data_IF_801249860118
#
_entry.id   IF_801249860118
#
_cell.length_a   1.000
_cell.length_b   1.000
_cell.length_c   1.000
_cell.angle_alpha   90.00
_cell.angle_beta   90.00
_cell.angle_gamma   90.00
#
_symmetry.space_group_name_H-M   'P 1'
#
loop_
_entity.id
_entity.type
_entity.pdbx_description
1 polymer ?
#
# COMPACT_ATOMS: atom_id res chain seq x y z
N UNK A 1 13.56 4.87 61.26
CA UNK A 1 12.98 3.66 60.40
C UNK A 1 12.18 3.86 58.89
N UNK A 2 12.80 3.45 58.32
CA UNK A 2 12.93 4.10 56.67
C UNK A 2 12.83 3.11 56.06
N UNK A 3 12.05 2.22 55.19
CA UNK A 3 11.60 1.53 54.22
C UNK A 3 10.28 0.96 54.03
N UNK A 4 9.44 1.71 52.72
CA UNK A 4 9.94 1.21 51.64
C UNK A 4 9.16 1.98 50.84
N UNK A 5 8.82 3.09 49.65
CA UNK A 5 7.52 3.71 48.92
C UNK A 5 8.68 4.16 47.46
N UNK A 6 9.81 2.73 47.07
CA UNK A 6 9.63 3.01 45.73
C UNK A 6 10.28 1.74 44.54
N UNK A 7 9.30 0.56 45.54
CA UNK A 7 8.87 -0.82 44.28
C UNK A 7 7.77 -0.40 44.09
N UNK A 8 6.99 0.24 44.12
CA UNK A 8 5.13 0.46 43.13
C UNK A 8 5.42 1.15 41.82
N UNK A 9 6.71 1.93 42.02
CA UNK A 9 6.65 2.89 40.64
C UNK A 9 7.44 2.30 39.41
N UNK A 10 8.51 1.71 39.88
CA UNK A 10 8.91 1.26 38.75
C UNK A 10 8.50 -0.44 38.07
N UNK A 11 7.10 -0.64 38.66
CA UNK A 11 6.30 -2.21 37.68
C UNK A 11 5.39 -1.15 36.85
N UNK A 12 4.74 0.04 37.74
CA UNK A 12 4.04 0.97 36.79
C UNK A 12 4.80 1.39 35.76
N UNK A 13 6.44 2.21 35.62
CA UNK A 13 6.58 2.57 34.39
C UNK A 13 6.89 1.43 33.47
N UNK A 14 7.18 0.01 34.18
CA UNK A 14 7.55 -1.27 32.88
C UNK A 14 6.04 -1.29 32.67
N UNK A 15 4.97 -1.44 33.05
CA UNK A 15 3.68 -1.69 32.45
C UNK A 15 2.90 -0.10 31.61
N UNK A 16 3.49 0.89 31.84
CA UNK A 16 3.05 2.08 30.80
C UNK A 16 4.48 1.82 29.31
N UNK A 17 5.75 1.09 29.83
CA UNK A 17 6.40 0.91 28.63
C UNK A 17 6.47 -0.52 28.15
N UNK A 18 5.88 -1.35 28.46
CA UNK A 18 4.60 -2.32 27.68
C UNK A 18 3.83 -2.24 27.14
N UNK A 19 3.03 -0.92 27.43
CA UNK A 19 1.62 -0.39 26.75
C UNK A 19 1.61 0.19 25.74
N UNK A 20 3.30 0.74 25.81
CA UNK A 20 3.60 1.96 24.82
C UNK A 20 4.44 1.54 23.41
N UNK A 21 4.15 -0.04 23.33
CA UNK A 21 3.92 -0.20 21.71
C UNK A 21 3.14 0.35 21.34
N UNK A 22 3.30 1.43 20.99
CA UNK A 22 2.57 1.96 19.73
C UNK A 22 2.42 0.57 18.64
N UNK A 23 0.99 -0.14 18.62
CA UNK A 23 0.85 -0.24 16.84
C UNK A 23 1.12 0.21 16.23
N UNK A 24 2.52 0.05 15.42
CA UNK A 24 2.24 1.05 14.02
C UNK A 24 1.32 0.21 13.35
N UNK A 25 0.39 0.85 13.16
CA UNK A 25 -0.94 0.33 12.20
C UNK A 25 0.15 0.87 11.10
N UNK A 26 1.30 -0.17 10.82
CA UNK A 26 0.99 -0.03 9.43
C UNK A 26 0.45 -0.40 8.15
N UNK A 27 -0.03 0.26 7.18
CA UNK A 27 -1.06 0.54 6.76
C UNK A 27 0.17 -0.21 5.55
N UNK A 28 0.73 -1.82 5.31
CA UNK A 28 1.28 -2.28 4.27
C UNK A 28 0.08 -2.73 3.18
N UNK A 29 0.06 -3.22 2.10
CA UNK A 29 -0.34 -4.05 1.44
C UNK A 29 -0.39 -5.41 2.13
N UNK A 30 -1.28 -5.57 3.21
CA UNK A 30 -1.87 -6.91 3.91
C UNK A 30 -2.97 -6.92 2.83
N UNK A 31 -3.08 -7.69 2.06
CA UNK A 31 -3.69 -8.57 1.14
C UNK A 31 -3.97 -9.28 2.69
N UNK A 32 -5.17 -8.72 3.10
CA UNK A 32 -6.05 -10.03 3.32
C UNK A 32 -6.17 -11.26 2.85
N UNK A 33 -5.31 -12.28 2.58
CA UNK A 33 -5.95 -13.72 2.40
C UNK A 33 -7.09 -13.53 3.05
N UNK A 34 -7.92 -13.75 2.35
CA UNK A 34 -9.19 -14.43 2.98
C UNK A 34 -9.00 -15.39 2.10
N UNK A 35 -9.32 -16.74 3.46
CA UNK A 35 -9.38 -17.56 3.35
C UNK A 35 -10.32 -17.69 2.67
N UNK A 36 -10.67 -18.37 1.69
CA UNK A 36 -11.83 -18.81 1.27
C UNK A 36 -12.89 -18.75 2.26
N UNK A 37 -13.51 -18.12 2.44
CA UNK A 37 -14.95 -19.02 3.48
C UNK A 37 -15.10 -19.77 2.33
N UNK A 38 -14.87 -20.74 2.09
CA UNK A 38 -15.35 -21.83 1.28
C UNK A 38 -17.15 -21.57 1.79
N UNK A 39 -18.06 -21.36 1.14
CA UNK A 39 -19.20 -22.40 1.49
C UNK A 39 -19.21 -23.64 1.28
N UNK A 40 -19.50 -24.14 2.38
CA UNK A 40 -19.11 -25.93 2.67
C UNK A 40 -20.72 -26.21 2.55
N UNK A 41 -20.93 -26.20 0.57
CA UNK A 41 -21.89 -27.18 0.44
C UNK A 41 -21.34 -26.73 -1.24
N UNK A 42 -20.76 -27.41 -1.96
CA UNK A 42 -20.51 -27.97 -3.65
C UNK A 42 -19.75 -28.65 -3.79
N UNK A 43 -19.83 -29.63 -4.10
CA UNK A 43 -19.21 -30.92 -4.18
C UNK A 43 -17.60 -31.08 -5.07
N UNK A 44 -17.09 -31.71 -4.14
CA UNK A 44 -15.62 -32.38 -4.14
C UNK A 44 -15.05 -32.32 -6.00
N UNK A 45 -14.36 -31.35 -6.52
CA UNK A 45 -13.37 -31.46 -7.48
C UNK A 45 -12.20 -31.41 -7.10
N UNK A 46 -11.13 -31.65 -6.17
CA UNK A 46 -9.59 -31.39 -5.76
C UNK A 46 -8.67 -31.47 -6.97
N UNK A 47 -8.34 -30.70 -7.02
CA UNK A 47 -7.38 -29.48 -7.82
C UNK A 47 -6.31 -30.01 -7.36
N UNK A 48 -5.76 -30.96 -6.91
CA UNK A 48 -4.01 -31.31 -6.15
C UNK A 48 -3.54 -30.54 -7.05
N UNK A 49 -3.43 -29.79 -8.89
CA UNK A 49 -2.83 -28.84 -9.28
C UNK A 49 -2.59 -28.05 -8.80
N UNK A 50 -3.90 -27.29 -8.40
CA UNK A 50 -4.01 -25.69 -7.98
C UNK A 50 -3.35 -25.75 -6.12
N UNK A 51 -3.49 -26.30 -5.71
CA UNK A 51 -2.75 -26.67 -4.27
C UNK A 51 -1.19 -26.58 -3.85
N UNK A 52 -0.24 -27.55 -5.32
CA UNK A 52 0.70 -27.47 -5.61
C UNK A 52 1.30 -26.15 -5.94
N UNK A 53 0.47 -25.32 -6.59
CA UNK A 53 0.68 -24.21 -7.52
C UNK A 53 1.30 -22.69 -5.91
N UNK A 54 0.06 -22.83 -5.74
CA UNK A 54 0.15 -21.84 -4.05
C UNK A 54 0.99 -22.24 -3.11
N UNK A 55 1.49 -23.76 -3.23
CA UNK A 55 2.45 -23.50 -2.29
C UNK A 55 3.69 -23.67 -2.75
N UNK A 56 3.90 -23.56 -4.17
CA UNK A 56 5.45 -23.14 -4.91
C UNK A 56 4.92 -21.77 -4.85
N UNK A 57 4.47 -20.85 -5.23
CA UNK A 57 4.55 -19.43 -5.04
C UNK A 57 4.87 -18.69 -4.09
N UNK A 58 4.47 -19.52 -2.95
CA UNK A 58 4.93 -19.16 -1.48
C UNK A 58 6.38 -19.70 -0.76
N UNK A 59 7.14 -20.61 -1.60
CA UNK A 59 8.49 -20.68 -1.77
C UNK A 59 9.24 -19.86 -2.58
N UNK A 60 8.73 -19.41 -3.93
CA UNK A 60 9.00 -18.53 -5.13
C UNK A 60 8.93 -16.95 -3.86
N UNK A 61 7.94 -16.77 -3.11
CA UNK A 61 8.19 -15.53 -2.89
C UNK A 61 9.08 -15.49 -1.66
N UNK A 62 8.92 -16.67 -0.70
CA UNK A 62 10.35 -16.60 0.34
C UNK A 62 11.85 -16.44 -0.21
N UNK A 63 11.79 -17.49 -1.19
CA UNK A 63 12.79 -16.88 -1.73
C UNK A 63 13.41 -15.66 -2.19
N UNK A 64 12.87 -14.73 -2.45
CA UNK A 64 12.65 -13.98 -3.33
C UNK A 64 12.71 -12.54 -1.95
N UNK A 65 12.06 -12.97 -0.99
CA UNK A 65 12.12 -12.23 0.33
C UNK A 65 13.29 -11.95 0.47
N UNK A 66 14.03 -13.81 1.13
CA UNK A 66 15.55 -14.03 1.29
C UNK A 66 16.64 -12.98 0.70
N UNK A 67 16.61 -13.33 -0.66
CA UNK A 67 17.49 -12.62 -1.32
C UNK A 67 17.70 -11.02 -1.12
N UNK A 68 16.35 -10.21 -1.07
CA UNK A 68 15.80 -8.45 -0.45
C UNK A 68 16.55 -8.96 0.54
N UNK A 69 16.35 -9.27 1.89
CA UNK A 69 17.15 -8.91 2.97
C UNK A 69 18.80 -9.14 2.34
N UNK A 70 19.15 -10.10 1.84
CA UNK A 70 20.85 -10.30 1.54
C UNK A 70 21.09 -9.02 0.68
N UNK A 71 20.02 -8.50 0.23
CA UNK A 71 21.07 -7.32 -0.94
C UNK A 71 20.34 -6.34 -0.01
N UNK A 72 19.46 -5.76 0.24
CA UNK A 72 19.02 -4.22 1.36
C UNK A 72 19.43 -4.32 2.41
N UNK A 73 19.59 -5.39 3.59
CA UNK A 73 19.79 -5.68 4.78
C UNK A 73 18.68 -5.33 5.10
N UNK A 74 17.25 -5.15 4.71
CA UNK A 74 16.23 -4.97 5.10
C UNK A 74 15.12 -6.23 4.98
N UNK A 75 14.30 -6.69 6.20
CA UNK A 75 13.10 -7.71 5.92
C UNK A 75 11.81 -6.98 5.11
N UNK A 76 11.83 -7.47 3.97
CA UNK A 76 10.62 -7.08 3.11
C UNK A 76 9.15 -7.01 3.81
N UNK A 77 8.61 -7.86 4.76
CA UNK A 77 7.95 -8.22 5.33
C UNK A 77 7.57 -7.25 6.25
N UNK A 78 8.87 -6.94 6.95
CA UNK A 78 8.81 -5.79 8.05
C UNK A 78 9.23 -4.72 8.07
N UNK A 79 10.39 -4.25 7.00
CA UNK A 79 11.14 -3.07 7.47
C UNK A 79 11.05 -2.45 5.86
N UNK A 80 10.83 -3.07 5.08
CA UNK A 80 10.64 -2.21 3.52
C UNK A 80 9.58 -1.39 3.35
N UNK A 81 9.32 -0.62 3.12
CA UNK A 81 8.26 0.87 2.62
C UNK A 81 7.89 0.57 1.50
N UNK A 82 7.11 0.04 0.69
CA UNK A 82 6.68 -0.46 -0.30
C UNK A 82 5.87 0.20 -1.09
N UNK A 83 5.85 2.08 -0.85
CA UNK A 83 4.76 2.86 -1.68
C UNK A 83 5.84 3.81 -1.69
N UNK A 84 5.94 4.18 -3.05
CA UNK A 84 5.91 3.30 -4.21
C UNK A 84 7.05 2.96 -4.83
N UNK A 85 8.02 2.75 -3.52
CA UNK A 85 9.45 2.13 -3.55
C UNK A 85 10.28 3.08 -2.11
N UNK A 86 11.35 2.02 -1.60
CA UNK A 86 12.03 2.30 -0.56
C UNK A 86 13.27 3.24 -1.03
N UNK A 87 13.94 4.18 -0.30
CA UNK A 87 14.95 4.93 0.00
C UNK A 87 16.33 3.88 -0.72
N UNK A 88 16.14 2.70 0.01
CA UNK A 88 17.62 1.66 -0.14
C UNK A 88 17.27 1.40 -1.75
N UNK A 89 16.32 1.23 -2.44
CA UNK A 89 16.23 0.96 -3.33
C UNK A 89 16.72 2.14 -4.47
N UNK A 90 16.10 3.21 -4.32
CA UNK A 90 16.01 4.44 -5.24
C UNK A 90 17.69 5.09 -5.46
N UNK A 91 18.46 4.59 -3.89
CA UNK A 91 19.74 5.43 -4.08
C UNK A 91 20.60 5.18 -4.96
N UNK A 92 20.83 4.26 -5.71
CA UNK A 92 21.34 4.00 -7.05
C UNK A 92 20.84 3.41 -7.59
N UNK A 93 21.24 3.66 -9.06
CA UNK A 93 21.29 3.05 -9.61
C UNK A 93 21.24 1.00 -9.76
N UNK A 94 22.31 0.92 -9.02
CA UNK A 94 22.87 -0.96 -8.88
C UNK A 94 21.62 -1.24 -8.06
N UNK A 95 21.48 -0.20 -6.56
CA UNK A 95 19.92 -1.15 -6.01
C UNK A 95 19.35 -1.39 -6.93
N UNK A 96 18.47 -0.03 -7.57
CA UNK A 96 17.39 -0.15 -8.48
C UNK A 96 17.48 -1.40 -9.23
N UNK A 97 18.65 -1.80 -10.01
CA UNK A 97 18.70 -2.69 -10.87
C UNK A 97 18.83 -4.69 -10.47
N UNK A 98 19.63 -4.18 -9.34
CA UNK A 98 19.67 -5.39 -7.98
C UNK A 98 18.55 -5.45 -7.83
N UNK A 99 17.65 -4.82 -7.33
CA UNK A 99 16.23 -5.25 -6.97
C UNK A 99 15.55 -5.42 -8.19
N UNK A 100 15.66 -5.36 -9.57
CA UNK A 100 14.32 -5.80 -10.76
C UNK A 100 15.33 -7.33 -10.99
N UNK A 101 16.31 -7.06 -10.97
CA UNK A 101 16.95 -8.60 -11.01
C UNK A 101 16.59 -9.68 -10.27
N UNK A 102 16.60 -9.32 -8.96
CA UNK A 102 15.67 -10.46 -8.36
C UNK A 102 14.43 -11.07 -8.32
N UNK A 103 13.81 -9.69 -8.70
CA UNK A 103 12.37 -9.84 -8.91
C UNK A 103 12.24 -10.84 -10.21
N UNK A 104 12.86 -10.61 -11.21
CA UNK A 104 13.12 -11.29 -12.95
C UNK A 104 13.38 -12.67 -12.20
N UNK A 105 14.38 -13.10 -11.40
CA UNK A 105 14.10 -14.39 -10.66
C UNK A 105 12.97 -14.82 -10.07
N UNK A 106 12.50 -14.12 -9.21
CA UNK A 106 11.22 -14.24 -8.61
C UNK A 106 10.06 -14.92 -9.79
N UNK A 107 10.04 -14.00 -10.65
CA UNK A 107 8.76 -14.31 -11.97
C UNK A 107 9.51 -15.35 -12.13
N UNK A 108 10.83 -15.63 -13.00
CA UNK A 108 11.13 -16.91 -13.40
C UNK A 108 11.03 -18.21 -12.84
N UNK A 109 11.07 -18.31 -11.49
CA UNK A 109 10.69 -19.42 -10.49
C UNK A 109 8.98 -19.87 -10.87
N UNK A 110 8.08 -18.93 -10.67
CA UNK A 110 6.49 -18.49 -11.23
C UNK A 110 6.49 -19.30 -12.51
N UNK A 111 7.33 -19.25 -13.22
CA UNK A 111 6.84 -20.06 -14.90
C UNK A 111 7.22 -21.07 -14.69
N UNK A 112 8.74 -21.68 -14.26
CA UNK A 112 9.46 -22.72 -14.70
C UNK A 112 8.95 -23.60 -13.82
N UNK A 113 8.78 -23.23 -12.26
CA UNK A 113 8.82 -24.29 -11.12
C UNK A 113 7.11 -24.49 -11.01
N UNK A 114 6.39 -23.69 -11.08
CA UNK A 114 5.05 -22.97 -10.79
C UNK A 114 4.46 -23.58 -12.12
N UNK A 115 4.79 -23.18 -12.98
CA UNK A 115 3.95 -23.75 -14.36
C UNK A 115 2.82 -22.46 -14.81
N UNK A 116 3.16 -21.37 -14.27
CA UNK A 116 2.58 -20.38 -14.49
C UNK A 116 2.41 -19.70 -15.79
N UNK A 117 1.72 -19.54 -16.48
CA UNK A 117 2.21 -19.11 -17.76
C UNK A 117 2.15 -17.44 -17.37
N UNK A 118 2.70 -16.50 -18.30
CA UNK A 118 2.92 -15.24 -18.30
C UNK A 118 1.55 -14.39 -17.85
N UNK A 119 0.82 -14.43 -18.69
CA UNK A 119 -0.73 -14.10 -18.82
C UNK A 119 -1.60 -13.96 -17.11
N UNK A 120 -0.82 -15.29 -16.52
CA UNK A 120 -1.59 -15.52 -15.48
C UNK A 120 -0.65 -14.81 -14.10
N UNK A 121 0.78 -14.25 -14.25
CA UNK A 121 1.46 -13.40 -13.44
C UNK A 121 0.11 -12.61 -12.59
N UNK A 122 0.38 -12.72 -11.29
CA UNK A 122 -0.13 -11.47 -10.40
C UNK A 122 0.61 -10.25 -10.84
N UNK A 123 -0.15 -9.49 -10.85
CA UNK A 123 0.63 -8.04 -10.46
C UNK A 123 0.51 -7.68 -8.66
N UNK A 124 2.17 -7.20 -8.97
CA UNK A 124 2.77 -6.98 -7.43
C UNK A 124 3.44 -5.62 -7.78
N UNK A 125 4.00 -5.29 -6.57
CA UNK A 125 4.67 -3.77 -6.48
C UNK A 125 6.15 -4.22 -7.65
N UNK A 126 6.53 -5.10 -6.94
CA UNK A 126 7.98 -5.60 -7.15
C UNK A 126 8.00 -5.68 -9.24
N UNK A 127 6.67 -6.63 -9.32
CA UNK A 127 6.42 -6.94 -10.91
C UNK A 127 6.23 -5.64 -11.79
N UNK A 128 5.20 -4.99 -10.89
CA UNK A 128 5.21 -3.70 -11.90
C UNK A 128 5.85 -2.61 -11.94
N UNK A 129 6.62 -2.39 -10.77
CA UNK A 129 7.60 -1.35 -11.03
C UNK A 129 9.43 -2.27 -12.12
N UNK A 130 9.56 -3.68 -11.94
CA UNK A 130 10.81 -4.05 -12.52
C UNK A 130 10.75 -4.84 -13.94
N UNK A 131 9.17 -5.20 -13.91
CA UNK A 131 8.91 -5.73 -15.34
C UNK A 131 7.80 -5.12 -16.36
N UNK A 132 7.29 -4.20 -15.85
CA UNK A 132 6.20 -3.51 -16.79
C UNK A 132 6.56 -2.35 -16.48
N UNK A 133 6.83 -1.21 -15.86
CA UNK A 133 7.68 0.05 -15.55
C UNK A 133 8.92 0.87 -15.35
N UNK A 134 9.79 -0.92 -15.68
CA UNK A 134 11.27 -0.48 -15.43
C UNK A 134 11.86 1.04 -15.94
N UNK A 135 11.87 1.17 -17.29
CA UNK A 135 12.42 2.56 -17.52
C UNK A 135 11.86 3.57 -17.54
N UNK A 136 10.87 3.73 -16.94
CA UNK A 136 10.28 4.94 -16.10
C UNK A 136 10.34 5.06 -14.71
N UNK A 137 10.89 4.02 -14.07
CA UNK A 137 10.60 4.41 -12.51
C UNK A 137 12.43 4.12 -12.77
N UNK A 138 13.40 3.80 -13.25
CA UNK A 138 14.62 4.24 -13.87
C UNK A 138 15.21 5.51 -14.27
N UNK A 139 14.59 6.48 -14.88
CA UNK A 139 14.58 7.83 -15.57
C UNK A 139 14.18 8.81 -14.16
N UNK A 140 13.28 7.89 -13.10
CA UNK A 140 13.20 9.23 -12.19
C UNK A 140 13.62 8.82 -10.84
N UNK A 141 14.42 7.75 -10.83
CA UNK A 141 15.33 7.40 -9.48
C UNK A 141 16.14 8.93 -8.95
N UNK A 142 16.77 9.66 -9.14
CA UNK A 142 16.88 10.84 -8.86
C UNK A 142 15.94 11.56 -8.09
N UNK A 143 15.09 11.80 -8.60
CA UNK A 143 13.89 12.10 -7.67
C UNK A 143 13.33 11.66 -6.86
N UNK A 144 13.11 10.23 -6.82
CA UNK A 144 12.27 9.69 -5.83
C UNK A 144 13.49 9.16 -4.82
N UNK A 145 14.99 9.02 -5.05
CA UNK A 145 15.26 9.16 -3.66
C UNK A 145 15.63 10.30 -3.30
N UNK A 146 15.27 11.56 -3.75
CA UNK A 146 15.34 13.05 -3.46
C UNK A 146 14.42 12.93 -2.48
N UNK A 147 13.30 12.35 -2.57
CA UNK A 147 12.15 12.85 -2.07
C UNK A 147 11.92 11.72 -0.73
N UNK A 148 12.43 10.63 -0.64
CA UNK A 148 12.27 9.22 0.15
C UNK A 148 11.76 9.36 1.49
N UNK A 149 13.10 10.07 1.99
CA UNK A 149 13.03 10.51 3.44
C UNK A 149 11.60 11.35 4.08
N UNK A 150 11.97 12.25 3.13
CA UNK A 150 10.19 12.98 3.56
C UNK A 150 8.97 12.29 3.38
N UNK A 151 9.17 11.37 2.23
CA UNK A 151 7.44 10.53 2.19
C UNK A 151 7.87 9.59 3.01
N UNK A 152 8.46 8.66 3.77
CA UNK A 152 8.96 7.76 4.61
C UNK A 152 8.85 7.69 5.84
N UNK A 153 8.72 9.39 6.14
CA UNK A 153 8.85 9.80 7.56
C UNK A 153 7.57 10.42 7.84
N UNK A 154 7.84 12.02 7.17
CA UNK A 154 6.32 12.96 6.81
C UNK A 154 5.43 12.85 6.68
N UNK A 155 5.09 12.63 5.34
CA UNK A 155 3.87 11.74 4.20
C UNK A 155 3.23 10.51 4.99
N UNK A 156 4.23 9.65 5.93
CA UNK A 156 3.47 8.23 6.57
C UNK A 156 2.70 8.96 7.78
N UNK A 157 3.89 9.72 8.83
CA UNK A 157 3.08 10.07 9.91
C UNK A 157 1.64 10.99 9.66
N UNK A 158 1.20 11.89 8.42
CA UNK A 158 0.30 12.51 7.84
C UNK A 158 -0.47 11.45 7.73
N UNK A 159 -0.70 10.58 6.66
CA UNK A 159 -1.50 9.66 6.04
C UNK A 159 -1.98 8.75 7.12
N UNK A 160 -1.31 8.51 8.18
CA UNK A 160 -2.00 7.38 9.02
C UNK A 160 -2.57 8.40 10.25
N UNK A 161 -2.24 9.11 10.37
CA UNK A 161 -3.00 9.86 11.24
C UNK A 161 -4.33 10.60 10.89
N UNK A 162 -4.26 10.81 9.41
CA UNK A 162 -5.33 11.10 8.49
C UNK A 162 -6.55 10.18 8.35
N UNK A 163 -5.81 8.83 7.82
CA UNK A 163 -6.85 7.95 7.61
C UNK A 163 -7.37 7.22 8.88
N UNK A 164 -6.71 7.37 9.88
CA UNK A 164 -7.65 7.13 11.21
C UNK A 164 -8.42 7.65 11.78
N UNK A 165 -8.37 9.15 11.47
CA UNK A 165 -9.79 10.25 11.64
C UNK A 165 -10.57 10.10 10.55
N UNK A 166 -10.54 9.39 9.25
CA UNK A 166 -11.54 9.99 7.84
C UNK A 166 -13.07 8.81 8.49
N UNK A 167 -13.52 9.78 8.18
CA UNK A 167 -14.96 8.98 8.83
C UNK A 167 -16.04 9.19 7.30
N UNK A 168 -16.87 8.15 7.03
CA UNK A 168 -17.55 8.04 5.74
C UNK A 168 -18.70 9.28 5.82
N UNK A 169 -18.92 9.83 4.53
CA UNK A 169 -19.88 11.40 4.49
C UNK A 169 -21.27 10.17 4.91
N UNK A 170 -22.50 11.65 5.25
CA UNK A 170 -23.76 10.64 5.26
C UNK A 170 -24.33 10.37 3.89
N UNK A 171 -23.90 11.22 2.78
CA UNK A 171 -24.67 10.39 1.28
C UNK A 171 -23.57 9.00 1.14
N UNK A 172 -22.46 8.90 1.35
CA UNK A 172 -21.62 7.96 1.24
C UNK A 172 -22.48 6.34 2.22
N UNK A 173 -22.69 6.51 3.32
CA UNK A 173 -23.65 5.70 4.04
C UNK A 173 -24.34 5.50 3.86
N UNK A 174 -25.43 6.60 3.18
CA UNK A 174 -26.51 5.90 2.16
C UNK A 174 -26.78 5.22 0.99
N UNK A 175 -25.56 5.16 -0.05
CA UNK A 175 -25.14 4.61 -0.87
C UNK A 175 -24.16 2.91 -0.16
N UNK A 176 -23.87 3.39 1.14
CA UNK A 176 -23.31 1.89 1.37
C UNK A 176 -24.75 1.12 1.78
N UNK A 177 -25.84 1.37 2.46
CA UNK A 177 -27.09 0.95 3.18
C UNK A 177 -28.09 0.37 1.64
N UNK A 178 -27.64 1.25 0.64
CA UNK A 178 -28.17 0.65 -0.74
C UNK A 178 -27.67 -0.50 -1.68
N UNK A 179 -26.66 -0.34 -1.24
CA UNK A 179 -25.65 -2.09 -1.38
C UNK A 179 -26.37 -3.19 -0.81
N UNK A 180 -26.78 -3.40 -0.02
CA UNK A 180 -27.62 -4.53 1.07
C UNK A 180 -26.29 -5.77 0.81
N UNK A 181 -25.26 -4.97 1.42
CA UNK A 181 -23.84 -5.73 2.06
C UNK A 181 -24.31 -6.37 3.31
N UNK A 182 -23.91 -7.80 3.68
CA UNK A 182 -23.37 -8.14 4.51
C UNK A 182 -22.78 -7.74 5.54
N UNK A 183 -22.84 -7.66 7.27
CA UNK A 183 -21.64 -7.67 7.78
C UNK A 183 -20.61 -7.87 7.53
N UNK A 184 -19.74 -8.81 7.40
CA UNK A 184 -18.44 -8.52 7.21
C UNK A 184 -17.92 -7.94 6.01
N UNK A 185 -18.79 -8.07 4.78
CA UNK A 185 -18.61 -7.04 3.40
C UNK A 185 -18.74 -5.56 3.77
N UNK A 186 -19.78 -5.56 4.60
CA UNK A 186 -19.63 -3.93 4.89
C UNK A 186 -18.61 -3.09 6.06
N UNK A 187 -17.96 -4.39 6.85
CA UNK A 187 -16.67 -3.80 7.59
C UNK A 187 -15.73 -3.73 6.70
N UNK A 188 -15.40 -4.96 5.85
CA UNK A 188 -14.36 -5.14 4.71
C UNK A 188 -14.49 -3.45 4.03
N UNK A 189 -15.45 -3.16 3.28
CA UNK A 189 -15.38 -1.98 2.83
C UNK A 189 -14.79 -0.84 3.32
N UNK A 190 -15.23 -0.63 4.60
CA UNK A 190 -15.03 0.63 5.64
C UNK A 190 -13.57 0.29 5.97
N UNK A 191 -12.85 -0.77 6.17
CA UNK A 191 -11.40 -0.84 6.28
C UNK A 191 -10.74 -0.40 4.80
N UNK A 192 -11.14 -1.02 3.73
CA UNK A 192 -10.57 -0.40 2.25
C UNK A 192 -10.78 0.48 1.67
N UNK A 193 -12.00 1.21 2.48
CA UNK A 193 -11.80 3.26 1.88
C UNK A 193 -10.58 3.91 3.00
N UNK A 194 -10.43 3.77 4.00
CA UNK A 194 -9.59 3.95 4.94
C UNK A 194 -8.14 3.53 4.20
N UNK A 195 -7.73 2.85 3.95
CA UNK A 195 -6.69 2.34 3.04
C UNK A 195 -6.59 2.85 1.95
N UNK A 196 -7.51 2.83 1.02
CA UNK A 196 -7.32 4.19 -0.02
C UNK A 196 -6.96 5.46 0.00
N UNK A 197 -8.17 5.77 1.33
CA UNK A 197 -7.60 7.24 1.88
C UNK A 197 -6.37 7.30 2.12
N UNK A 198 -5.51 6.41 2.84
CA UNK A 198 -3.85 6.51 3.05
C UNK A 198 -3.69 6.13 1.92
N UNK A 199 -3.38 5.59 0.84
CA UNK A 199 -2.52 5.55 -0.41
C UNK A 199 -3.18 7.04 -1.16
N UNK A 200 -3.93 7.68 -0.90
CA UNK A 200 -4.05 9.22 -1.98
C UNK A 200 -3.78 9.67 -1.37
N UNK A 201 -3.30 10.04 -0.06
CA UNK A 201 -2.86 11.05 0.70
C UNK A 201 -1.11 10.70 0.75
N UNK A 202 -0.75 9.09 0.61
CA UNK A 202 0.70 9.51 0.02
C UNK A 202 0.74 9.47 -0.90
N UNK A 203 0.37 9.21 -2.23
CA UNK A 203 0.27 9.87 -3.66
C UNK A 203 0.40 11.49 -4.01
N UNK A 204 -0.52 12.29 -3.14
CA UNK A 204 -0.67 13.58 -2.98
C UNK A 204 0.68 14.12 -2.28
N UNK A 205 0.70 13.29 -1.63
CA UNK A 205 2.49 14.24 -0.24
C UNK A 205 3.56 13.98 -0.91
N UNK A 206 3.43 12.85 -1.70
CA UNK A 206 4.71 12.56 -2.47
C UNK A 206 4.95 13.41 -4.00
N UNK A 207 3.57 13.40 -4.74
CA UNK A 207 3.16 14.47 -5.66
C UNK A 207 4.23 15.88 -5.03
N UNK A 208 3.60 16.62 -4.27
CA UNK A 208 4.02 17.62 -3.33
C UNK A 208 5.55 17.96 -3.04
N UNK A 209 5.84 16.72 -2.22
CA UNK A 209 7.08 16.46 -2.05
C UNK A 209 8.13 16.93 -3.74
N UNK A 210 7.92 16.40 -4.78
CA UNK A 210 8.32 15.90 -6.00
C UNK A 210 7.98 17.44 -6.14
N UNK A 211 6.89 18.12 -6.65
CA UNK A 211 7.01 19.25 -7.31
C UNK A 211 7.95 20.40 -6.25
N UNK A 212 7.97 20.65 -5.05
CA UNK A 212 9.09 21.32 -4.12
C UNK A 212 10.06 21.09 -4.09
N UNK A 213 10.87 19.54 -4.36
CA UNK A 213 12.18 19.19 -4.08
C UNK A 213 13.02 18.64 -5.58
N UNK A 214 12.03 18.15 -6.29
CA UNK A 214 12.50 17.92 -8.03
C UNK A 214 13.10 18.82 -8.41
N UNK A 215 14.03 18.95 -9.48
CA UNK A 215 14.20 19.29 -10.87
C UNK A 215 12.71 19.55 -11.79
N UNK A 216 12.97 20.73 -12.44
CA UNK A 216 11.59 20.71 -13.87
C UNK A 216 12.07 19.75 -14.48
N UNK A 217 13.03 19.33 -14.83
CA UNK A 217 13.11 18.33 -15.89
C UNK A 217 12.85 16.73 -15.48
N UNK A 218 12.84 16.70 -14.18
CA UNK A 218 12.63 15.07 -13.46
C UNK A 218 11.12 14.94 -13.23
N UNK A 219 10.93 16.38 -12.55
CA UNK A 219 9.56 16.13 -11.72
C UNK A 219 8.26 15.46 -12.66
N UNK A 220 8.26 15.74 -13.71
CA UNK A 220 7.01 15.57 -14.72
C UNK A 220 7.17 14.14 -14.66
N UNK A 221 8.03 13.31 -15.17
CA UNK A 221 8.57 12.08 -14.89
C UNK A 221 7.97 11.15 -13.41
N UNK A 222 8.47 11.61 -12.58
CA UNK A 222 8.32 10.97 -11.15
C UNK A 222 6.48 11.37 -11.01
N UNK A 223 6.37 12.45 -11.47
CA UNK A 223 5.02 11.89 -11.16
C UNK A 223 4.21 11.43 -11.56
N UNK A 224 4.24 11.00 -13.13
CA UNK A 224 3.71 10.42 -13.74
C UNK A 224 4.13 8.77 -13.15
N UNK A 225 5.12 8.39 -13.13
CA UNK A 225 5.60 7.28 -12.29
C UNK A 225 4.54 6.87 -10.74
N UNK A 226 4.43 7.79 -10.11
CA UNK A 226 3.74 7.91 -8.47
C UNK A 226 2.13 7.30 -9.20
N UNK A 227 1.94 8.74 -10.25
CA UNK A 227 0.11 7.99 -10.51
C UNK A 227 -0.46 7.03 -10.94
N UNK A 228 1.14 6.62 -12.22
CA UNK A 228 0.89 5.27 -12.53
C UNK A 228 0.81 4.29 -11.58
N UNK A 229 1.77 3.63 -10.81
CA UNK A 229 1.70 2.93 -9.67
C UNK A 229 0.85 2.63 -8.71
N UNK A 230 0.23 3.92 -8.21
CA UNK A 230 -1.31 3.80 -7.12
C UNK A 230 -2.66 3.46 -8.34
N UNK A 231 -2.59 4.29 -9.60
CA UNK A 231 -3.55 3.69 -10.45
C UNK A 231 -3.61 2.18 -10.88
N UNK A 232 -2.51 1.41 -11.15
CA UNK A 232 -2.85 0.06 -11.61
C UNK A 232 -2.58 -0.53 -9.97
N UNK A 233 -2.29 -0.10 -8.83
CA UNK A 233 -2.52 -1.04 -7.68
C UNK A 233 -4.18 -1.08 -7.48
N UNK A 234 -4.53 0.07 -7.72
CA UNK A 234 -6.29 0.16 -7.33
C UNK A 234 -6.70 -0.96 -8.63
N UNK A 235 -6.58 -0.77 -9.62
CA UNK A 235 -7.32 -1.50 -10.47
C UNK A 235 -6.82 -2.97 -10.10
N UNK A 236 -5.72 -3.32 -9.89
CA UNK A 236 -5.54 -5.20 -9.36
C UNK A 236 -6.63 -5.12 -8.52
N UNK A 237 -6.73 -4.10 -7.43
CA UNK A 237 -7.61 -4.70 -5.86
C UNK A 237 -8.78 -4.45 -6.82
N UNK A 238 -9.36 -3.40 -7.41
CA UNK A 238 -10.69 -4.15 -8.08
C UNK A 238 -11.16 -5.13 -9.22
N UNK A 239 -10.19 -5.45 -9.67
CA UNK A 239 -10.03 -6.81 -10.48
C UNK A 239 -10.10 -8.10 -9.93
N UNK A 240 -9.61 -8.03 -8.72
CA UNK A 240 -9.34 -9.16 -7.60
C UNK A 240 -10.60 -9.52 -6.49
N UNK A 241 -11.22 -8.16 -5.92
CA UNK A 241 -12.35 -8.46 -5.94
C UNK A 241 -13.71 -8.51 -6.65
N UNK A 242 -13.63 -7.69 -8.07
CA UNK A 242 -14.44 -8.33 -9.38
C UNK A 242 -14.39 -9.54 -9.67
N UNK A 243 -13.08 -10.56 -9.83
CA UNK A 243 -13.15 -11.73 -9.74
C UNK A 243 -13.76 -12.93 -9.12
N UNK A 244 -13.64 -12.16 -7.39
CA UNK A 244 -14.46 -12.82 -6.13
C UNK A 244 -15.71 -12.42 -6.11
N UNK A 245 -16.16 -12.21 -7.25
CA UNK A 245 -18.17 -11.62 -6.89
C UNK A 245 -17.95 -10.77 -6.00
N UNK A 246 -17.39 -9.82 -5.35
CA UNK A 246 -17.04 -8.95 -4.42
C UNK A 246 -16.72 -7.45 -4.87
N UNK A 247 -16.80 -7.19 -6.12
CA UNK A 247 -16.83 -5.73 -6.73
C UNK A 247 -17.54 -4.56 -6.08
N UNK A 248 -18.86 -4.90 -5.59
CA UNK A 248 -19.71 -3.68 -5.00
C UNK A 248 -18.73 -3.32 -3.42
N UNK A 249 -17.61 -4.17 -2.67
CA UNK A 249 -17.16 -3.66 -2.06
C UNK A 249 -16.40 -2.74 -2.43
N UNK A 250 -15.76 -2.80 -3.09
CA UNK A 250 -14.68 -1.66 -3.85
C UNK A 250 -15.08 0.12 -3.24
N UNK A 251 -14.96 0.55 -2.64
CA UNK A 251 -15.20 2.10 -2.34
C UNK A 251 -15.37 2.80 -3.02
N UNK A 252 -15.62 3.78 -3.16
CA UNK A 252 -16.05 5.20 -3.95
C UNK A 252 -14.32 5.81 -3.64
N UNK A 253 -13.58 5.88 -1.98
CA UNK A 253 -12.37 7.01 -2.55
C UNK A 253 -11.34 5.56 -3.20
N UNK A 254 -11.69 4.38 -3.08
CA UNK A 254 -10.61 3.65 -4.24
C UNK A 254 -10.93 4.14 -5.57
N UNK A 255 -12.19 4.32 -5.81
CA UNK A 255 -12.51 4.39 -7.52
C UNK A 255 -11.76 5.97 -7.79
N UNK A 256 -11.30 7.06 -6.55
CA UNK A 256 -10.87 8.28 -7.66
C UNK A 256 -9.21 8.32 -8.12
N UNK A 257 -9.10 7.41 -8.23
CA UNK A 257 -7.52 7.07 -8.87
C UNK A 257 -8.06 6.45 -10.06
N UNK A 258 -9.21 5.91 -10.26
CA UNK A 258 -9.56 4.76 -11.52
C UNK A 258 -10.17 5.76 -12.40
N UNK A 259 -10.19 5.30 -13.93
CA UNK A 259 -10.35 6.04 -15.04
C UNK A 259 -12.21 6.56 -14.42
N UNK A 260 -12.88 7.87 -15.47
CA UNK A 260 -13.90 8.03 -14.98
C UNK A 260 -15.34 6.63 -15.24
N UNK A 261 -14.92 5.51 -16.36
CA UNK A 261 -15.84 4.84 -16.19
C UNK A 261 -15.95 3.83 -15.16
N UNK A 262 -15.36 3.89 -14.19
CA UNK A 262 -15.29 3.02 -12.89
C UNK A 262 -16.00 4.17 -11.31
N UNK A 263 -16.31 5.09 -11.95
CA UNK A 263 -16.86 5.92 -11.15
C UNK A 263 -18.23 5.83 -10.99
N UNK A 264 -19.41 5.59 -9.88
CA UNK A 264 -20.15 5.16 -9.27
C UNK A 264 -21.20 6.32 -8.29
N UNK A 265 -22.25 6.70 -8.52
CA UNK A 265 -22.50 6.99 -7.68
C UNK A 265 -22.18 8.99 -7.42
N UNK A 266 -23.09 9.82 -8.20
CA UNK A 266 -22.34 10.91 -8.02
C UNK A 266 -22.31 11.94 -7.29
N UNK A 267 -23.46 11.39 -6.70
CA UNK A 267 -23.83 12.50 -5.10
C UNK A 267 -22.68 12.30 -3.66
N UNK A 268 -22.83 10.54 -3.50
CA UNK A 268 -21.91 10.44 -2.75
C UNK A 268 -20.23 10.53 -2.92
N UNK A 269 -20.23 10.65 -4.32
CA UNK A 269 -18.55 11.10 -5.11
C UNK A 269 -18.05 12.80 -4.50
N UNK A 270 -19.28 13.46 -4.35
CA UNK A 270 -18.99 14.98 -3.66
C UNK A 270 -18.60 14.64 -2.38
N UNK A 271 -18.78 14.12 -1.53
CA UNK A 271 -18.55 13.38 0.13
C UNK A 271 -17.28 13.39 -0.23
N UNK A 272 -16.46 12.38 -0.79
CA UNK A 272 -15.28 11.73 -0.82
C UNK A 272 -14.71 12.83 -1.51
N UNK A 273 -14.88 14.13 -2.86
CA UNK A 273 -14.12 15.06 -3.00
C UNK A 273 -13.71 15.67 -2.26
N UNK A 274 -14.78 16.80 -1.62
CA UNK A 274 -14.55 17.56 0.01
C UNK A 274 -13.28 17.01 0.53
N UNK A 275 -13.64 15.95 1.28
CA UNK A 275 -12.79 15.12 1.92
C UNK A 275 -11.12 14.98 1.43
N UNK A 276 -11.12 15.07 -0.56
CA UNK A 276 -9.78 14.72 -0.95
C UNK A 276 -9.21 16.66 -0.57
N UNK A 277 -9.96 17.64 -0.92
CA UNK A 277 -9.98 19.03 -0.92
C UNK A 277 -9.02 19.18 0.64
N UNK A 278 -9.82 18.62 1.52
CA UNK A 278 -9.38 19.05 2.85
C UNK A 278 -8.14 18.28 2.89
N UNK A 279 -7.86 17.02 2.44
CA UNK A 279 -6.82 16.32 2.55
C UNK A 279 -5.71 17.08 1.65
N UNK A 280 -5.75 17.65 0.59
CA UNK A 280 -4.85 18.25 -0.13
C UNK A 280 -4.06 19.40 0.77
N UNK A 281 -5.01 20.10 1.65
CA UNK A 281 -4.70 21.13 2.36
C UNK A 281 -3.84 21.12 3.85
N UNK A 282 -4.10 19.75 4.30
CA UNK A 282 -3.43 19.22 5.10
C UNK A 282 -1.63 18.71 4.24
N UNK A 283 -1.77 18.54 3.33
CA UNK A 283 -0.34 17.39 2.89
C UNK A 283 0.40 19.26 2.74
N UNK A 284 -0.01 20.18 2.03
CA UNK A 284 0.61 21.34 1.65
C UNK A 284 1.04 22.02 2.68
N UNK A 285 0.10 22.13 3.97
CA UNK A 285 0.70 22.45 5.36
C UNK A 285 2.12 21.75 5.87
N UNK A 286 2.08 20.44 5.70
CA UNK A 286 2.81 19.56 6.58
C UNK A 286 4.35 19.44 5.12
N UNK A 287 4.26 19.72 3.91
CA UNK A 287 5.44 19.54 3.01
C UNK A 287 6.18 20.68 3.57
N UNK A 288 5.14 22.00 3.49
CA UNK A 288 6.06 23.14 3.77
C UNK A 288 6.88 23.25 5.36
N UNK A 289 6.12 22.35 6.44
CA UNK A 289 6.87 22.39 7.32
C UNK A 289 7.81 21.33 7.48
N UNK A 290 7.86 20.45 6.62
CA UNK A 290 9.08 19.32 6.54
C UNK A 290 10.35 20.04 6.24
N UNK A 291 9.86 21.46 5.24
CA UNK A 291 10.84 21.99 3.91
C UNK A 291 11.47 23.26 5.07
N UNK A 292 10.62 23.49 5.99
CA UNK A 292 11.24 24.60 6.88
C UNK A 292 12.29 24.86 7.73
N UNK A 293 11.85 23.24 8.39
CA UNK A 293 12.95 22.75 9.34
C UNK A 293 13.12 21.06 9.12
N UNK A 294 14.43 21.21 7.88
CA UNK A 294 15.21 20.13 7.51
C UNK A 294 15.50 19.60 9.01
N UNK A 295 15.06 18.26 9.14
CA UNK A 295 16.04 17.22 10.23
C UNK A 295 17.57 16.74 10.00
#
# INVERSE_FOLDING_TARGET
MQITCHRLNIYLLLLMTLFASSYSLRFKRHRCEVREIRNVNDLSIENEEYDNNDSCRERCNAQWKSDFAMHFQKNYDEDFYEFPLDGSVTSSLHNFTTFCRITKEKVTCWEQRCHMRRENIPWTTDVHICLISKKQFEASLGCLNKTSEGAHNGCNALCRNSAKKYRIGTTEKEYLTSLHLNTVNNHQYRELNKQCFFQICQLRCREELTRRLCDLADRRQAIDVLEDYYRNDHLDQLHFLSASGNGAVFPLMCRRLLPSRYQVNDLANEDVELAMETLGRSVRNTVNSMLANPS
#
